data_IF_418902691369
#
_entry.id   IF_418902691369
#
_cell.length_a   1.000
_cell.length_b   1.000
_cell.length_c   1.000
_cell.angle_alpha   90.00
_cell.angle_beta   90.00
_cell.angle_gamma   90.00
#
_symmetry.space_group_name_H-M   'P 1'
#
loop_
_entity.id
_entity.type
_entity.pdbx_description
1 polymer ?
#
# COMPACT_ATOMS: atom_id res chain seq x y z
N UNK A 1 -0.33 2.72 -13.99
CA UNK A 1 -0.16 3.05 -12.11
C UNK A 1 0.55 2.21 -11.29
N UNK A 2 0.00 0.83 -11.77
CA UNK A 2 0.79 0.17 -10.62
C UNK A 2 2.03 -0.39 -10.95
N UNK A 3 3.05 0.11 -12.21
CA UNK A 3 4.14 0.15 -12.94
C UNK A 3 5.25 1.24 -11.21
N UNK A 4 4.81 2.27 -11.40
CA UNK A 4 4.88 3.49 -10.30
C UNK A 4 5.08 2.93 -9.13
N UNK A 5 3.74 2.09 -8.77
CA UNK A 5 3.73 1.82 -7.06
C UNK A 5 4.93 0.16 -6.85
N UNK A 6 5.15 -0.45 -8.23
CA UNK A 6 6.35 -0.85 -7.93
C UNK A 6 7.43 -0.27 -8.34
N UNK A 7 8.48 0.38 -8.76
CA UNK A 7 9.22 1.07 -9.01
C UNK A 7 9.72 1.73 -7.55
N UNK A 8 8.63 2.61 -6.39
CA UNK A 8 9.04 3.16 -5.48
C UNK A 8 8.83 1.93 -4.27
N UNK A 9 8.19 0.87 -4.42
CA UNK A 9 8.68 -0.13 -3.18
C UNK A 9 9.69 -1.04 -3.75
N UNK A 10 10.38 -0.78 -4.69
CA UNK A 10 11.66 -1.37 -4.90
C UNK A 10 12.53 -0.65 -4.59
N UNK A 11 12.72 0.49 -5.01
CA UNK A 11 13.88 1.69 -3.92
C UNK A 11 13.53 1.47 -2.99
N UNK A 12 12.67 1.67 -2.03
CA UNK A 12 12.29 1.53 -0.17
C UNK A 12 13.03 0.05 0.05
N UNK A 13 12.71 -0.88 -1.15
CA UNK A 13 13.17 -1.88 -0.19
C UNK A 13 14.40 -2.22 -0.39
N UNK A 14 14.92 -2.16 -1.95
CA UNK A 14 16.48 -1.61 -1.82
C UNK A 14 17.54 -0.71 -1.09
N UNK A 15 16.35 0.12 -0.43
CA UNK A 15 16.97 1.36 0.66
C UNK A 15 16.56 0.69 2.20
N UNK A 16 15.90 -0.17 2.09
CA UNK A 16 16.29 -1.14 3.61
C UNK A 16 16.57 -2.06 3.78
N UNK A 17 16.93 -2.83 3.14
CA UNK A 17 17.87 -3.75 2.72
C UNK A 17 19.43 -3.81 2.50
N UNK A 18 20.12 -2.33 2.08
CA UNK A 18 21.23 -1.69 1.81
C UNK A 18 22.47 -2.70 2.68
N UNK A 19 21.94 -1.70 3.91
CA UNK A 19 23.20 -3.10 4.90
C UNK A 19 23.48 -4.42 4.61
N UNK A 20 22.48 -5.23 4.73
CA UNK A 20 22.73 -6.48 4.53
C UNK A 20 23.11 -7.42 2.96
N UNK A 21 22.55 -5.90 2.11
CA UNK A 21 22.82 -6.65 0.52
C UNK A 21 24.60 -6.21 0.26
N UNK A 22 25.42 -5.01 1.18
CA UNK A 22 26.63 -4.93 1.25
C UNK A 22 27.22 -5.84 1.69
N UNK A 23 27.06 -6.14 3.23
CA UNK A 23 27.69 -7.56 3.65
C UNK A 23 27.53 -8.67 3.15
N UNK A 24 26.69 -9.34 2.47
CA UNK A 24 26.57 -10.18 1.83
C UNK A 24 27.77 -10.06 0.30
N UNK A 25 27.63 -8.77 -0.23
CA UNK A 25 28.35 -8.54 -1.39
C UNK A 25 30.14 -8.35 -0.64
N UNK A 26 29.96 -8.14 0.86
CA UNK A 26 31.50 -8.08 1.11
C UNK A 26 31.80 -9.44 1.25
N UNK A 27 31.24 -10.10 1.87
CA UNK A 27 31.36 -11.81 1.97
C UNK A 27 31.86 -11.98 0.96
N UNK A 28 30.99 -12.20 0.04
CA UNK A 28 31.07 -12.68 -1.54
C UNK A 28 32.66 -12.66 -1.89
N UNK A 29 32.91 -10.72 -1.93
CA UNK A 29 34.46 -10.45 -2.26
C UNK A 29 35.32 -10.85 -1.01
N UNK A 30 35.13 -11.14 -0.43
CA UNK A 30 36.32 -11.91 1.09
C UNK A 30 36.70 -13.77 0.44
N UNK A 31 35.59 -14.35 -0.21
CA UNK A 31 35.92 -15.14 -0.28
C UNK A 31 36.12 -15.57 -1.66
N UNK A 32 36.22 -15.08 -2.62
CA UNK A 32 36.61 -14.74 -4.10
C UNK A 32 38.02 -14.30 -3.55
N UNK A 33 38.70 -13.19 -2.60
CA UNK A 33 39.96 -13.28 -2.44
C UNK A 33 40.83 -14.16 -1.94
N UNK A 34 39.63 -14.67 -0.57
CA UNK A 34 40.68 -15.84 -0.13
C UNK A 34 41.03 -17.39 -1.16
N UNK A 35 39.89 -17.56 -2.18
CA UNK A 35 40.19 -18.32 -3.39
C UNK A 35 40.85 -18.38 -4.21
N UNK A 36 41.32 -16.78 -4.80
CA UNK A 36 42.45 -16.43 -5.23
C UNK A 36 43.92 -16.56 -4.67
N UNK A 37 43.78 -16.21 -3.44
CA UNK A 37 44.84 -16.37 -2.84
C UNK A 37 45.70 -17.76 -2.55
N UNK A 38 45.04 -18.30 -2.32
CA UNK A 38 45.05 -20.19 -2.18
C UNK A 38 45.07 -20.46 -3.86
N UNK A 39 44.60 -20.06 -4.62
CA UNK A 39 45.21 -20.59 -5.80
C UNK A 39 46.47 -19.65 -6.61
N UNK A 40 46.96 -18.73 -5.92
CA UNK A 40 48.26 -18.26 -5.99
C UNK A 40 49.31 -19.12 -5.35
N UNK A 41 49.40 -19.27 -4.15
CA UNK A 41 49.93 -20.23 -2.94
C UNK A 41 49.96 -21.67 -3.86
N UNK A 42 49.37 -22.26 -4.73
CA UNK A 42 49.50 -23.61 -5.37
C UNK A 42 49.92 -23.34 -6.58
N UNK A 43 50.09 -22.13 -7.36
CA UNK A 43 51.05 -21.65 -8.32
C UNK A 43 52.81 -21.55 -7.55
N UNK A 44 53.01 -20.86 -6.44
CA UNK A 44 54.23 -20.84 -5.57
C UNK A 44 54.97 -22.12 -5.76
N UNK A 45 53.84 -22.79 -5.12
CA UNK A 45 54.28 -24.33 -4.74
C UNK A 45 54.45 -24.96 -6.16
N UNK A 46 54.23 -24.43 -7.11
CA UNK A 46 54.82 -25.14 -8.46
C UNK A 46 56.02 -24.48 -9.17
N UNK A 47 56.20 -23.53 -8.81
CA UNK A 47 57.57 -22.78 -9.22
C UNK A 47 58.67 -22.97 -7.81
N UNK A 48 58.36 -24.25 -7.20
CA UNK A 48 59.27 -24.57 -6.13
C UNK A 48 59.60 -23.01 -4.99
N UNK A 49 59.01 -21.98 -5.20
CA UNK A 49 59.10 -20.89 -4.21
C UNK A 49 58.85 -20.84 -2.96
N UNK A 50 57.88 -21.49 -2.60
CA UNK A 50 57.53 -22.25 -1.25
C UNK A 50 57.71 -23.71 -0.84
N UNK A 51 57.76 -24.22 0.14
CA UNK A 51 57.78 -25.38 0.85
C UNK A 51 56.18 -26.19 0.93
N UNK A 52 56.61 -27.43 0.48
CA UNK A 52 55.24 -28.20 0.67
C UNK A 52 54.83 -28.22 1.98
N UNK A 53 55.98 -28.49 3.26
CA UNK A 53 55.00 -28.20 4.59
C UNK A 53 54.28 -26.94 4.54
N UNK A 54 55.25 -25.43 4.20
CA UNK A 54 53.91 -24.54 4.22
C UNK A 54 53.14 -24.03 3.80
N UNK A 55 53.28 -24.84 2.02
CA UNK A 55 51.73 -24.87 1.22
C UNK A 55 50.65 -25.45 2.22
N UNK A 56 50.76 -26.53 3.03
CA UNK A 56 49.66 -26.87 3.94
C UNK A 56 49.48 -26.48 5.12
N UNK A 57 50.45 -25.91 5.69
CA UNK A 57 49.85 -25.44 6.56
C UNK A 57 48.59 -23.71 6.06
N UNK A 58 49.23 -22.90 5.43
CA UNK A 58 48.64 -22.25 4.24
C UNK A 58 47.45 -22.94 3.60
N UNK A 59 47.19 -23.74 3.00
CA UNK A 59 45.62 -24.67 2.53
C UNK A 59 44.59 -24.49 3.86
N UNK A 60 45.03 -25.22 5.12
CA UNK A 60 44.62 -25.47 6.09
C UNK A 60 43.78 -24.39 6.80
N UNK A 61 44.55 -22.95 6.91
CA UNK A 61 44.38 -21.92 7.18
C UNK A 61 43.63 -21.01 6.32
N UNK A 62 43.47 -21.19 5.16
CA UNK A 62 42.56 -20.76 4.28
C UNK A 62 41.19 -21.75 3.14
N UNK A 63 41.36 -23.02 4.21
CA UNK A 63 40.11 -24.17 4.23
C UNK A 63 39.31 -23.74 4.97
N UNK A 64 39.47 -22.97 6.18
CA UNK A 64 39.23 -22.80 7.57
C UNK A 64 37.81 -21.33 7.62
N UNK A 65 39.07 -20.49 7.03
CA UNK A 65 38.67 -19.29 6.22
C UNK A 65 37.37 -19.24 5.49
N UNK A 66 37.35 -20.12 4.42
CA UNK A 66 36.13 -20.24 3.32
C UNK A 66 35.28 -21.01 3.84
N UNK A 67 35.52 -21.90 4.74
CA UNK A 67 34.12 -22.59 5.30
C UNK A 67 33.52 -21.57 6.12
N UNK A 68 34.15 -20.85 6.74
CA UNK A 68 33.50 -19.60 7.58
C UNK A 68 32.66 -18.83 7.11
N UNK A 69 33.54 -18.19 6.01
CA UNK A 69 32.87 -17.37 5.10
C UNK A 69 31.65 -18.05 4.30
N UNK A 70 31.79 -19.50 4.06
CA UNK A 70 30.48 -19.73 3.42
C UNK A 70 29.11 -20.25 4.18
N UNK A 71 29.49 -20.43 5.79
CA UNK A 71 28.47 -20.42 6.59
C UNK A 71 28.10 -19.42 6.59
N UNK A 72 29.12 -17.89 6.67
CA UNK A 72 28.30 -16.64 6.83
C UNK A 72 27.22 -16.68 5.63
N UNK A 73 27.60 -16.47 4.29
CA UNK A 73 26.69 -16.10 3.45
C UNK A 73 25.48 -17.19 3.31
N UNK A 74 25.67 -19.04 3.71
CA UNK A 74 24.43 -19.36 4.03
C UNK A 74 23.11 -18.70 4.63
N UNK A 75 24.02 -17.97 5.98
CA UNK A 75 23.29 -17.57 6.66
C UNK A 75 22.78 -15.92 6.23
N UNK A 76 23.43 -14.95 6.18
CA UNK A 76 23.12 -14.18 5.52
C UNK A 76 22.01 -14.14 4.14
N UNK A 77 21.87 -15.16 2.78
CA UNK A 77 21.40 -15.82 2.29
C UNK A 77 19.74 -16.48 2.57
N UNK A 78 19.82 -16.94 3.33
CA UNK A 78 17.98 -17.29 4.19
C UNK A 78 17.53 -16.22 4.84
N UNK A 79 17.73 -15.15 4.78
CA UNK A 79 17.36 -14.18 4.91
C UNK A 79 16.94 -13.39 4.17
N UNK A 80 17.76 -13.31 2.58
CA UNK A 80 17.23 -12.44 1.44
C UNK A 80 16.17 -12.95 0.33
N UNK A 81 14.97 -13.17 0.71
CA UNK A 81 13.71 -13.81 -0.31
C UNK A 81 13.93 -12.57 -0.96
N UNK A 82 14.10 -12.47 -2.75
CA UNK A 82 13.50 -11.73 -3.61
C UNK A 82 12.44 -11.22 -3.64
N UNK A 83 12.20 -9.83 -3.16
CA UNK A 83 10.75 -9.26 -3.25
C UNK A 83 10.09 -9.17 -4.33
N UNK A 84 11.29 -8.99 -5.28
CA UNK A 84 9.85 -8.76 -6.93
C UNK A 84 9.02 -9.47 -6.91
N UNK A 85 9.07 -11.41 -7.23
CA UNK A 85 8.00 -11.74 -7.61
C UNK A 85 6.70 -11.77 -6.65
N UNK A 86 7.28 -11.63 -5.48
CA UNK A 86 6.02 -11.10 -4.50
C UNK A 86 5.23 -9.95 -4.68
N UNK A 87 5.81 -9.01 -5.41
CA UNK A 87 5.12 -7.62 -5.10
C UNK A 87 4.74 -7.69 -6.50
N UNK A 88 5.37 -8.10 -7.87
CA UNK A 88 4.69 -8.43 -8.43
C UNK A 88 3.24 -9.31 -8.92
N UNK A 89 3.60 -10.53 -8.07
CA UNK A 89 2.02 -11.44 -7.79
C UNK A 89 1.05 -10.21 -7.20
N UNK A 90 1.62 -9.57 -6.01
CA UNK A 90 0.07 -8.48 -5.56
C UNK A 90 0.23 -7.97 -6.73
N UNK A 91 0.66 -7.00 -7.21
CA UNK A 91 0.50 -6.22 -8.47
C UNK A 91 -0.68 -7.30 -9.80
N UNK A 92 -0.34 -7.93 -9.72
CA UNK A 92 -0.98 -8.50 -10.77
C UNK A 92 -2.57 -8.57 -10.33
N UNK A 93 -2.84 -9.17 -8.93
CA UNK A 93 -3.57 -10.04 -8.50
C UNK A 93 -4.73 -8.39 -7.89
N UNK A 94 -3.99 -7.34 -8.02
CA UNK A 94 -4.55 -6.10 -7.34
C UNK A 94 -4.90 -5.37 -8.41
N UNK A 95 -4.44 -5.73 -9.74
CA UNK A 95 -5.18 -5.46 -11.18
C UNK A 95 -6.17 -5.65 -11.61
N UNK A 96 -5.77 -7.28 -11.59
CA UNK A 96 -7.36 -7.97 -11.99
C UNK A 96 -8.09 -8.61 -10.65
N UNK A 97 -8.68 -7.58 -9.57
CA UNK A 97 -9.20 -7.89 -8.60
C UNK A 97 -10.69 -8.23 -9.15
N UNK A 98 -11.13 -7.58 -9.87
CA UNK A 98 -12.79 -7.65 -10.69
C UNK A 98 -12.78 -9.04 -11.40
N UNK A 99 -11.91 -9.25 -11.76
CA UNK A 99 -12.21 -10.87 -12.52
C UNK A 99 -11.68 -12.11 -11.78
N UNK A 100 -10.67 -11.74 -10.77
CA UNK A 100 -10.46 -12.52 -9.59
C UNK A 100 -11.53 -12.78 -8.63
N UNK A 101 -12.51 -11.77 -8.45
CA UNK A 101 -13.69 -11.47 -7.40
C UNK A 101 -14.87 -13.17 -7.90
N UNK A 102 -15.36 -12.53 -9.21
CA UNK A 102 -15.86 -13.02 -10.43
C UNK A 102 -15.66 -14.43 -10.43
N UNK A 103 -14.52 -15.07 -10.36
CA UNK A 103 -13.74 -16.20 -10.86
C UNK A 103 -13.85 -17.00 -9.38
N UNK A 104 -13.94 -16.72 -8.19
CA UNK A 104 -13.56 -17.50 -6.90
C UNK A 104 -14.84 -17.32 -6.30
N UNK A 105 -14.43 -19.20 -5.84
CA UNK A 105 -15.88 -19.31 -4.68
C UNK A 105 -16.05 -18.95 -3.74
N UNK A 106 -16.75 -18.89 -2.55
CA UNK A 106 -17.65 -18.42 -1.43
C UNK A 106 -16.89 -17.85 -0.45
N UNK A 107 -14.85 -18.77 -1.00
CA UNK A 107 -14.28 -18.55 0.06
C UNK A 107 -13.20 -18.05 -0.49
N UNK A 108 -13.01 -17.69 -1.73
CA UNK A 108 -11.95 -16.86 -1.93
C UNK A 108 -13.27 -15.25 -2.04
N UNK A 109 -13.95 -15.02 -2.19
CA UNK A 109 -14.49 -13.78 -1.97
C UNK A 109 -14.58 -13.49 -0.91
N UNK A 110 -14.82 -13.85 0.27
CA UNK A 110 -14.36 -13.82 1.16
C UNK A 110 -12.63 -13.50 1.72
N UNK A 111 -12.61 -13.87 1.01
CA UNK A 111 -10.96 -13.32 1.22
C UNK A 111 -10.28 -12.68 0.79
N UNK A 112 -10.81 -12.47 -0.29
CA UNK A 112 -10.97 -10.67 -1.16
C UNK A 112 -11.55 -9.67 -0.23
N UNK A 113 -12.61 -10.25 0.14
CA UNK A 113 -13.24 -8.75 0.82
C UNK A 113 -12.41 -8.21 2.18
N UNK A 114 -11.81 -9.48 2.88
CA UNK A 114 -11.08 -9.61 3.95
C UNK A 114 -9.75 -8.56 4.11
N UNK A 115 -9.33 -8.61 2.49
CA UNK A 115 -7.64 -8.36 1.96
C UNK A 115 -7.87 -6.74 1.46
N UNK A 116 -8.72 -6.57 1.35
CA UNK A 116 -9.36 -4.99 1.12
C UNK A 116 -10.00 -4.34 2.13
N UNK A 117 -10.77 -4.73 3.19
CA UNK A 117 -11.11 -4.55 4.16
C UNK A 117 -10.89 -4.77 5.63
N UNK A 118 -9.58 -4.76 6.03
CA UNK A 118 -8.91 -5.29 7.22
C UNK A 118 -9.51 -5.48 8.13
N UNK A 119 -10.83 -4.46 8.62
CA UNK A 119 -11.50 -4.39 9.76
C UNK A 119 -12.92 -5.44 9.72
N UNK A 120 -12.63 -6.12 8.59
CA UNK A 120 -14.35 -6.60 8.47
C UNK A 120 -15.40 -5.74 8.23
N UNK A 121 -16.53 -6.57 7.48
CA UNK A 121 -18.19 -5.70 7.37
C UNK A 121 -19.02 -6.25 8.95
N UNK A 122 -18.45 -4.92 9.70
CA UNK A 122 -19.74 -5.13 10.44
C UNK A 122 -21.28 -4.44 10.06
N UNK A 123 -22.00 -5.15 10.93
CA UNK A 123 -23.50 -5.18 10.31
C UNK A 123 -24.15 -4.87 11.65
N UNK A 124 -25.05 -3.58 11.59
CA UNK A 124 -25.45 -3.36 13.26
C UNK A 124 -26.93 -3.48 13.23
N UNK A 125 -27.64 -4.48 12.25
CA UNK A 125 -29.16 -4.46 12.47
C UNK A 125 -29.54 -3.41 11.15
N UNK A 126 -29.13 -2.09 10.52
CA UNK A 126 -30.02 -1.87 9.54
C UNK A 126 -28.84 -1.19 8.97
N UNK A 127 -27.85 -1.38 8.99
CA UNK A 127 -26.67 -0.47 7.70
C UNK A 127 -25.11 -1.46 7.91
N UNK A 128 -24.67 -1.59 6.94
CA UNK A 128 -23.66 -1.59 6.84
C UNK A 128 -22.52 -0.74 6.83
N UNK A 129 -21.31 -1.26 8.30
CA UNK A 129 -20.37 0.08 7.41
C UNK A 129 -19.14 -0.54 7.38
N UNK A 130 -18.23 -0.30 6.35
CA UNK A 130 -16.72 -0.25 5.86
C UNK A 130 -16.32 0.12 7.21
N UNK A 131 -15.34 -0.20 8.07
CA UNK A 131 -14.73 0.90 8.88
C UNK A 131 -13.34 0.92 7.94
N UNK A 132 -12.16 0.76 7.44
CA UNK A 132 -10.92 1.12 6.39
C UNK A 132 -10.75 0.35 5.51
N UNK A 133 -10.72 0.92 4.46
CA UNK A 133 -9.61 0.15 3.20
C UNK A 133 -8.42 0.24 3.77
N UNK A 134 -7.89 -0.79 2.72
CA UNK A 134 -6.08 -1.31 2.80
C UNK A 134 -5.87 -0.06 1.77
N UNK A 135 -4.31 0.41 2.79
CA UNK A 135 -4.06 1.75 2.14
C UNK A 135 -3.17 1.67 0.47
N UNK A 136 -2.81 0.07 0.35
CA UNK A 136 -2.00 0.02 -0.78
C UNK A 136 -3.47 -0.35 -1.72
N UNK A 137 -4.60 -0.96 -1.37
CA UNK A 137 -5.55 -1.21 -2.36
C UNK A 137 -6.31 0.57 -3.02
N UNK A 138 -6.27 1.45 -1.64
CA UNK A 138 -7.12 2.56 -1.93
C UNK A 138 -6.15 3.62 -2.71
N UNK A 139 -4.67 3.55 -2.53
CA UNK A 139 -3.34 4.60 -3.32
C UNK A 139 -3.17 3.53 -5.10
N UNK A 140 -3.80 2.65 -5.04
CA UNK A 140 -3.58 2.03 -6.34
C UNK A 140 -4.95 2.60 -7.27
N UNK A 141 -6.26 2.39 -6.76
CA UNK A 141 -7.34 2.67 -6.89
C UNK A 141 -7.58 3.79 -7.02
N UNK A 142 -6.82 5.15 -6.05
CA UNK A 142 -7.51 6.81 -6.17
C UNK A 142 -6.76 6.86 -7.08
N UNK A 143 -5.08 6.65 -7.10
CA UNK A 143 -4.88 7.59 -8.39
C UNK A 143 -5.49 7.71 -9.20
N UNK A 144 -6.56 6.85 -10.12
CA UNK A 144 -6.88 6.85 -11.24
C UNK A 144 -7.95 8.13 -11.60
N UNK A 145 -8.47 8.50 -10.35
CA UNK A 145 -9.57 10.17 -10.36
C UNK A 145 -8.58 11.48 -10.31
N UNK A 146 -7.05 11.10 -10.04
CA UNK A 146 -6.51 12.70 -10.55
C UNK A 146 -5.99 12.47 -11.55
N UNK A 147 -5.48 11.80 -12.52
CA UNK A 147 -5.38 11.71 -13.69
C UNK A 147 -6.83 11.48 -14.68
N UNK A 148 -7.39 11.19 -14.53
CA UNK A 148 -8.95 12.04 -15.26
C UNK A 148 -9.11 13.07 -15.66
N UNK A 149 -8.98 13.59 -16.94
CA UNK A 149 -8.65 14.42 -17.40
C UNK A 149 -9.98 15.53 -17.40
N UNK A 150 -10.08 16.68 -16.48
CA UNK A 150 -11.17 17.22 -16.45
C UNK A 150 -12.11 17.35 -17.16
N UNK A 151 -13.52 16.45 -17.33
CA UNK A 151 -14.42 16.66 -18.11
C UNK A 151 -15.27 18.09 -17.96
N UNK A 152 -14.50 19.00 -19.00
CA UNK A 152 -15.41 20.65 -18.57
C UNK A 152 -15.70 20.27 -20.16
N UNK A 153 -16.87 19.27 -20.37
CA UNK A 153 -17.91 19.04 -21.49
C UNK A 153 -18.80 18.46 -21.00
N UNK A 154 -19.85 19.51 -20.93
CA UNK A 154 -21.55 18.84 -20.46
C UNK A 154 -21.09 18.29 -22.14
N UNK A 155 -21.43 16.45 -21.57
CA UNK A 155 -21.63 15.24 -22.72
C UNK A 155 -23.33 15.24 -21.99
N UNK A 156 -24.27 15.84 -23.61
CA UNK A 156 -25.67 15.62 -22.99
C UNK A 156 -26.70 16.62 -22.90
N UNK A 157 -27.24 17.52 -23.98
CA UNK A 157 -27.76 18.72 -23.88
C UNK A 157 -29.84 18.16 -23.74
N UNK A 158 -29.25 17.01 -22.52
CA UNK A 158 -31.18 17.52 -21.90
C UNK A 158 -30.94 16.73 -20.64
N UNK A 159 -30.78 18.82 -19.62
CA UNK A 159 -30.83 18.64 -18.81
C UNK A 159 -32.12 19.33 -18.69
N UNK A 160 -33.50 18.58 -18.55
CA UNK A 160 -34.33 19.32 -18.83
C UNK A 160 -35.15 19.84 -16.98
N UNK A 161 -34.19 20.70 -16.43
CA UNK A 161 -34.09 21.89 -15.15
C UNK A 161 -35.64 22.04 -15.33
N UNK A 162 -36.98 21.90 -14.80
CA UNK A 162 -37.43 22.91 -15.10
C UNK A 162 -37.62 24.20 -14.45
N UNK A 163 -36.90 25.16 -14.82
CA UNK A 163 -37.14 26.59 -15.16
C UNK A 163 -38.71 27.31 -14.85
N UNK A 164 -39.17 26.90 -13.77
CA UNK A 164 -40.88 26.88 -13.95
C UNK A 164 -40.73 28.23 -12.37
N UNK A 165 -40.35 29.37 -12.50
CA UNK A 165 -40.40 30.57 -11.88
C UNK A 165 -41.00 31.23 -12.98
N UNK A 166 -42.46 31.39 -12.09
CA UNK A 166 -43.44 32.82 -12.46
C UNK A 166 -42.86 33.97 -12.23
N UNK A 167 -42.55 34.35 -13.34
CA UNK A 167 -42.14 36.02 -13.79
C UNK A 167 -43.12 36.72 -13.83
N UNK A 168 -44.02 36.96 -12.82
CA UNK A 168 -44.72 38.46 -12.88
C UNK A 168 -44.66 39.57 -11.80
N UNK A 169 -44.31 40.65 -11.82
CA UNK A 169 -44.78 41.51 -11.03
C UNK A 169 -46.08 42.04 -10.55
N UNK A 170 -45.77 41.77 -9.21
CA UNK A 170 -46.92 42.15 -8.65
C UNK A 170 -46.89 43.02 -8.08
N UNK A 171 -46.94 44.56 -8.44
CA UNK A 171 -47.02 45.66 -7.68
C UNK A 171 -48.33 46.23 -6.37
N UNK A 172 -47.65 46.06 -5.34
CA UNK A 172 -48.71 46.17 -4.49
C UNK A 172 -48.79 47.80 -4.39
N UNK A 173 -50.36 48.00 -4.65
CA UNK A 173 -50.76 49.87 -4.80
C UNK A 173 -50.51 49.95 -2.99
N UNK A 174 -49.76 50.68 -2.88
CA UNK A 174 -49.74 51.53 -1.22
C UNK A 174 -50.82 52.74 -1.48
N UNK A 175 -52.05 52.07 -0.61
CA UNK A 175 -53.23 52.78 0.28
C UNK A 175 -53.21 52.84 1.73
N UNK A 176 -52.13 54.23 2.32
CA UNK A 176 -52.16 54.43 3.56
C UNK A 176 -53.72 54.70 3.81
N UNK A 177 -53.95 53.57 4.92
CA UNK A 177 -54.77 54.23 6.67
C UNK A 177 -54.45 53.77 7.50
N UNK A 178 -54.30 54.08 8.48
CA UNK A 178 -53.63 53.98 9.36
C UNK A 178 -55.01 52.91 10.83
N UNK A 179 -54.41 51.83 10.67
CA UNK A 179 -54.81 51.60 12.30
C UNK A 179 -54.20 49.87 13.27
N UNK A 180 -53.78 50.57 14.37
CA UNK A 180 -53.25 49.38 15.21
C UNK A 180 -52.80 48.50 15.13
N UNK A 181 -51.92 47.67 14.87
CA UNK A 181 -51.31 46.08 15.52
C UNK A 181 -51.36 45.99 16.90
N UNK A 182 -53.02 44.92 16.49
CA UNK A 182 -52.74 44.04 17.96
C UNK A 182 -51.91 43.04 18.09
N UNK A 183 -51.08 42.50 18.40
CA UNK A 183 -50.37 41.52 18.77
C UNK A 183 -50.90 40.38 18.87
N UNK A 184 -50.92 39.29 18.47
CA UNK A 184 -51.92 37.91 18.69
C UNK A 184 -50.67 37.29 18.97
N UNK A 185 -50.61 36.91 20.39
CA UNK A 185 -49.05 35.85 20.67
C UNK A 185 -49.92 34.58 20.78
N UNK A 186 -48.87 33.87 20.25
CA UNK A 186 -49.17 31.99 19.84
C UNK A 186 -48.55 31.94 21.54
N UNK A 187 -49.33 30.94 22.59
CA UNK A 187 -48.79 30.64 23.37
C UNK A 187 -47.79 29.14 23.35
N UNK A 188 -46.53 29.32 23.65
CA UNK A 188 -45.61 28.60 23.54
C UNK A 188 -45.91 27.14 24.72
N UNK A 189 -46.06 26.35 24.31
CA UNK A 189 -46.34 24.69 25.25
C UNK A 189 -44.79 24.53 25.88
N UNK A 190 -45.32 24.55 27.52
CA UNK A 190 -44.56 24.28 28.57
C UNK A 190 -43.54 22.96 28.21
N UNK A 191 -42.30 22.44 29.04
CA UNK A 191 -41.96 20.97 29.01
C UNK A 191 -42.52 20.16 29.73
N UNK A 192 -42.82 19.24 29.79
CA UNK A 192 -43.23 18.22 30.64
C UNK A 192 -42.13 17.64 31.80
N UNK A 193 -42.25 17.90 33.11
CA UNK A 193 -41.50 17.39 34.23
C UNK A 193 -41.04 15.43 33.79
N UNK A 194 -40.06 15.21 34.79
CA UNK A 194 -39.67 14.31 34.84
C UNK A 194 -39.78 13.29 36.04
N UNK A 195 -40.53 12.50 36.39
CA UNK A 195 -40.93 12.33 37.62
C UNK A 195 -39.80 11.05 38.22
N UNK A 196 -39.24 10.82 38.87
CA UNK A 196 -38.56 10.03 39.28
C UNK A 196 -39.01 8.89 40.48
N UNK A 197 -38.27 7.97 40.49
CA UNK A 197 -38.45 6.54 40.80
C UNK A 197 -38.74 7.25 42.77
N UNK A 198 -39.96 6.32 43.64
CA UNK A 198 -39.83 5.19 44.43
C UNK A 198 -39.86 4.50 44.92
#
# INVERSE_FOLDING_TARGET
MAEVYKVVLQEEFKAQTKAQREDLRQVKEALEKANTELANARKLLLSNEIEPSEYRSIKSEYEKKITGLESKLIELSQEGKSIEPLLNKALTNLTCLDKLYEKSDNKGKREIIGSIFPEKLVFDGFQYRTARMNEAVQLIYSMDKGFSQNENGQTEPIFDLSTLVPGTRFELARSLEHHHLKVACLPISTPGLLMKIN
#
